data_IF_853958797494
#
_entry.id   IF_853958797494
#
_cell.length_a   1.000
_cell.length_b   1.000
_cell.length_c   1.000
_cell.angle_alpha   90.00
_cell.angle_beta   90.00
_cell.angle_gamma   90.00
#
_symmetry.space_group_name_H-M   'P 1'
#
loop_
_entity.id
_entity.type
_entity.pdbx_description
1 polymer ?
#
# COMPACT_ATOMS: atom_id res chain seq x y z
N UNK A 1 -1.87 -27.62 -11.65
CA UNK A 1 -3.02 -27.79 -10.74
C UNK A 1 -3.34 -28.35 -9.13
N UNK A 2 -3.62 -29.95 -8.96
CA UNK A 2 -3.77 -30.33 -7.95
C UNK A 2 -2.81 -29.77 -6.86
N UNK A 3 -1.42 -29.94 -7.12
CA UNK A 3 -0.17 -29.15 -6.15
C UNK A 3 -0.53 -27.72 -5.65
N UNK A 4 -0.84 -27.02 -6.80
CA UNK A 4 -1.18 -25.49 -6.18
C UNK A 4 -2.25 -25.73 -5.28
N UNK A 5 -3.66 -26.44 -5.95
CA UNK A 5 -4.68 -26.72 -5.16
C UNK A 5 -4.89 -26.90 -3.64
N UNK A 6 -3.77 -28.11 -3.16
CA UNK A 6 -3.24 -28.68 -1.96
C UNK A 6 -2.80 -27.84 -1.08
N UNK A 7 -1.38 -27.17 -1.79
CA UNK A 7 -1.06 -26.08 -1.21
C UNK A 7 -1.79 -24.83 -0.31
N UNK A 8 -2.46 -24.29 -1.29
CA UNK A 8 -3.88 -23.19 -1.17
C UNK A 8 -4.65 -23.70 0.38
N UNK A 9 -4.99 -25.17 -0.13
CA UNK A 9 -5.91 -25.62 0.86
C UNK A 9 -5.06 -25.63 2.64
N UNK A 10 -3.68 -26.00 2.63
CA UNK A 10 -2.70 -25.76 3.64
C UNK A 10 -2.70 -24.31 4.16
N UNK A 11 -2.08 -23.55 3.11
CA UNK A 11 -1.57 -22.18 3.29
C UNK A 11 -2.76 -21.13 3.27
N UNK A 12 -4.08 -21.31 2.97
CA UNK A 12 -5.25 -20.55 3.07
C UNK A 12 -5.94 -20.20 1.64
N UNK A 13 -7.49 -20.12 1.59
CA UNK A 13 -8.14 -19.59 0.09
C UNK A 13 -7.47 -18.05 -0.01
N UNK A 14 -7.77 -17.81 -1.14
CA UNK A 14 -7.67 -16.03 -1.52
C UNK A 14 -8.72 -15.54 -1.18
N UNK A 15 -9.41 -14.39 -0.59
CA UNK A 15 -10.62 -13.97 -0.68
C UNK A 15 -10.59 -13.37 -1.89
N UNK A 16 -12.39 -12.57 -2.44
CA UNK A 16 -12.30 -12.07 -3.55
C UNK A 16 -12.36 -10.52 -2.78
N UNK A 17 -11.14 -9.51 -4.11
CA UNK A 17 -10.92 -8.24 -3.51
C UNK A 17 -12.41 -7.70 -3.76
N UNK A 18 -12.69 -6.07 -3.89
CA UNK A 18 -13.76 -5.47 -4.24
C UNK A 18 -13.34 -5.01 -6.08
N UNK A 19 -14.62 -5.05 -6.72
CA UNK A 19 -14.41 -4.60 -7.94
C UNK A 19 -13.32 -3.78 -8.72
N UNK A 20 -13.29 -2.33 -7.84
CA UNK A 20 -12.78 -1.39 -7.76
C UNK A 20 -11.41 -1.75 -7.63
N UNK A 21 -10.61 -2.58 -7.15
CA UNK A 21 -9.29 -3.02 -6.55
C UNK A 21 -8.93 -3.36 -8.13
N UNK A 22 -9.38 -3.71 -9.22
CA UNK A 22 -9.18 -4.17 -10.23
C UNK A 22 -8.82 -2.69 -11.47
N UNK A 23 -9.28 -2.30 -11.25
CA UNK A 23 -9.12 -1.27 -12.01
C UNK A 23 -8.04 0.08 -11.75
N UNK A 24 -7.67 1.33 -12.07
CA UNK A 24 -6.43 2.18 -12.29
C UNK A 24 -6.47 2.60 -11.01
N UNK A 25 -4.93 2.42 -10.67
CA UNK A 25 -5.00 2.98 -9.27
C UNK A 25 -3.86 4.18 -9.09
N UNK A 26 -3.95 5.30 -9.21
CA UNK A 26 -3.15 6.43 -9.38
C UNK A 26 -2.67 6.84 -7.64
N UNK A 27 -1.37 6.83 -7.79
CA UNK A 27 -0.58 7.02 -6.77
C UNK A 27 0.75 7.48 -6.96
N UNK A 28 1.14 8.85 -6.22
CA UNK A 28 2.41 9.59 -6.76
C UNK A 28 2.99 9.53 -4.68
N UNK A 29 4.60 9.43 -4.99
CA UNK A 29 5.09 9.85 -3.48
C UNK A 29 4.95 11.58 -3.72
N UNK A 30 4.21 12.32 -3.14
CA UNK A 30 3.14 12.24 -2.56
C UNK A 30 2.44 13.65 -2.70
N UNK A 31 1.28 13.41 -2.09
CA UNK A 31 0.39 15.00 -1.82
C UNK A 31 0.56 15.32 -0.98
N UNK A 32 0.81 16.43 -1.14
CA UNK A 32 1.29 17.40 0.18
C UNK A 32 0.14 18.24 0.88
N UNK A 33 -0.98 17.76 0.34
CA UNK A 33 -2.45 18.30 0.94
C UNK A 33 -3.82 17.83 0.16
N UNK A 34 -4.45 18.02 0.99
CA UNK A 34 -6.66 17.25 0.75
C UNK A 34 -6.96 18.28 -0.59
N UNK A 35 -6.05 19.31 -0.05
CA UNK A 35 -6.66 20.65 -1.67
C UNK A 35 -6.01 19.98 -3.40
N UNK A 36 -4.65 19.30 -3.20
CA UNK A 36 -3.97 18.99 -4.03
C UNK A 36 -4.31 17.48 -4.97
N UNK A 37 -4.80 16.70 -3.86
CA UNK A 37 -5.51 15.05 -4.08
C UNK A 37 -6.62 15.85 -4.55
N UNK A 38 -7.47 16.10 -4.10
CA UNK A 38 -9.14 16.85 -4.35
C UNK A 38 -8.66 17.30 -6.20
N UNK A 39 -7.90 18.37 -6.15
CA UNK A 39 -7.65 19.11 -7.41
C UNK A 39 -7.13 17.74 -8.36
N UNK A 40 -6.00 17.17 -7.94
CA UNK A 40 -5.94 15.75 -9.01
C UNK A 40 -7.02 15.03 -9.50
N UNK A 41 -7.30 14.53 -8.52
CA UNK A 41 -8.70 13.78 -8.70
C UNK A 41 -9.39 14.36 -9.44
N UNK A 42 -10.19 15.60 -9.45
CA UNK A 42 -11.04 16.35 -10.64
C UNK A 42 -10.56 16.37 -11.46
N UNK A 43 -9.25 16.84 -12.21
CA UNK A 43 -8.59 17.20 -13.26
C UNK A 43 -8.27 15.21 -13.46
N UNK A 44 -8.60 13.85 -13.42
CA UNK A 44 -8.61 12.89 -13.89
C UNK A 44 -10.01 12.57 -14.26
N UNK A 45 -11.14 13.18 -13.56
CA UNK A 45 -12.44 13.14 -14.29
C UNK A 45 -12.68 14.30 -15.38
N UNK A 46 -12.44 15.43 -15.31
CA UNK A 46 -12.31 16.73 -16.45
C UNK A 46 -12.04 16.32 -17.48
N UNK A 47 -10.78 15.61 -17.74
CA UNK A 47 -9.94 14.87 -18.49
C UNK A 47 -10.42 13.39 -19.20
N UNK A 48 -11.30 12.60 -18.62
CA UNK A 48 -11.88 11.82 -18.62
C UNK A 48 -11.10 10.56 -18.85
N UNK A 49 -10.27 10.29 -18.00
CA UNK A 49 -9.36 9.64 -17.97
C UNK A 49 -9.89 8.86 -16.69
N UNK A 50 -10.22 7.23 -17.02
CA UNK A 50 -11.03 6.64 -15.94
C UNK A 50 -9.92 6.32 -14.79
N UNK A 51 -10.72 5.99 -13.37
CA UNK A 51 -9.58 6.13 -12.32
C UNK A 51 -10.63 5.18 -11.01
N UNK A 52 -10.47 4.55 -10.66
CA UNK A 52 -11.13 3.65 -9.07
C UNK A 52 -10.53 4.35 -8.28
N UNK A 53 -9.55 4.51 -8.41
CA UNK A 53 -8.82 4.87 -6.46
C UNK A 53 -7.55 5.49 -6.43
N UNK A 54 -7.05 6.66 -5.56
CA UNK A 54 -6.77 7.48 -5.48
C UNK A 54 -5.91 7.07 -4.31
N UNK A 55 -4.67 7.21 -4.33
CA UNK A 55 -3.75 7.55 -3.43
C UNK A 55 -2.85 8.21 -2.41
N UNK A 56 -3.19 8.61 -0.87
CA UNK A 56 -2.47 9.10 -0.28
C UNK A 56 -1.17 8.62 0.67
N UNK A 57 -0.09 8.89 0.18
CA UNK A 57 0.97 8.08 0.51
C UNK A 57 0.80 9.10 1.47
N UNK A 58 2.45 8.20 2.80
CA UNK A 58 3.42 8.95 4.04
C UNK A 58 3.12 10.10 3.80
N UNK A 59 3.44 10.58 5.50
CA UNK A 59 3.35 12.29 5.78
C UNK A 59 1.85 12.79 5.78
N UNK A 60 0.83 12.04 5.59
CA UNK A 60 -0.29 13.06 5.73
C UNK A 60 -0.71 13.61 7.33
N UNK A 61 0.57 12.87 8.20
CA UNK A 61 0.20 12.96 9.70
C UNK A 61 0.96 14.11 10.21
N UNK A 62 2.08 14.66 9.53
CA UNK A 62 2.74 16.05 9.65
C UNK A 62 3.00 16.16 11.23
N UNK A 63 3.08 16.88 11.56
CA UNK A 63 3.95 17.42 12.90
C UNK A 63 3.37 16.16 13.91
N UNK A 64 2.24 15.46 13.76
CA UNK A 64 1.74 14.31 14.79
C UNK A 64 2.48 13.14 15.11
N UNK A 65 4.06 12.92 14.35
CA UNK A 65 5.13 12.15 13.87
C UNK A 65 5.02 10.82 12.82
N UNK A 66 5.47 10.15 12.95
CA UNK A 66 5.49 9.10 11.52
C UNK A 66 4.52 8.05 12.24
N UNK A 67 3.39 7.43 11.33
CA UNK A 67 2.48 6.70 11.84
C UNK A 67 1.03 7.08 12.47
N UNK A 68 1.19 8.49 13.15
CA UNK A 68 0.82 8.75 14.41
C UNK A 68 -1.12 8.31 14.31
N UNK A 69 -1.36 7.66 13.52
CA UNK A 69 -2.60 7.57 12.91
C UNK A 69 -3.80 8.96 12.94
N UNK A 70 -3.37 9.88 12.26
CA UNK A 70 -3.92 10.90 12.15
C UNK A 70 -3.67 11.86 11.38
N UNK A 71 -4.66 12.54 10.79
CA UNK A 71 -4.19 13.39 9.72
C UNK A 71 -3.67 15.01 10.41
N UNK A 72 -2.62 16.06 10.03
CA UNK A 72 -2.66 16.84 10.47
C UNK A 72 -3.36 17.94 9.39
N UNK A 73 -3.91 18.53 10.80
CA UNK A 73 -5.41 19.73 10.22
C UNK A 73 -4.95 20.75 9.53
N UNK A 74 -3.48 21.41 9.14
CA UNK A 74 -3.19 22.03 8.61
C UNK A 74 -3.06 21.80 7.43
N UNK A 75 -2.67 20.33 6.91
CA UNK A 75 -2.69 20.50 5.02
C UNK A 75 -4.02 19.52 4.88
N UNK A 76 -4.78 18.64 5.89
CA UNK A 76 -5.71 17.94 5.30
C UNK A 76 -6.79 18.56 6.90
N UNK A 77 -7.51 19.94 6.33
CA UNK A 77 -8.35 20.19 7.93
C UNK A 77 -9.72 19.40 7.83
N UNK A 78 -10.22 18.61 6.68
CA UNK A 78 -11.29 17.98 7.14
C UNK A 78 -11.21 16.55 5.91
N UNK A 79 -10.71 15.65 6.60
CA UNK A 79 -10.16 14.42 6.47
C UNK A 79 -11.38 13.57 5.49
N UNK A 80 -12.57 13.27 6.33
CA UNK A 80 -13.95 12.66 6.29
C UNK A 80 -14.53 13.38 5.29
N UNK A 81 -14.65 14.82 4.81
CA UNK A 81 -15.07 15.44 3.88
C UNK A 81 -14.07 14.96 2.70
N UNK A 82 -12.76 15.30 2.16
CA UNK A 82 -12.18 14.80 1.69
C UNK A 82 -12.87 13.23 1.17
N UNK A 83 -13.41 11.94 1.83
CA UNK A 83 -13.37 10.86 1.55
C UNK A 83 -14.56 11.27 0.80
N UNK A 84 -15.55 11.75 1.43
CA UNK A 84 -16.85 12.50 0.61
C UNK A 84 -16.53 12.65 -0.78
N UNK A 85 -15.94 13.70 -0.86
CA UNK A 85 -16.47 14.14 -2.21
C UNK A 85 -15.63 13.44 -3.16
N UNK A 86 -14.11 12.25 -2.68
CA UNK A 86 -13.99 10.95 -3.88
C UNK A 86 -14.80 10.10 -4.33
N UNK A 87 -15.87 9.90 -3.01
CA UNK A 87 -16.75 9.08 -3.36
C UNK A 87 -17.98 9.45 -3.98
N UNK A 88 -18.26 10.74 -4.11
CA UNK A 88 -19.18 11.59 -5.06
C UNK A 88 -18.66 12.02 -6.38
N UNK A 89 -17.09 11.56 -6.46
CA UNK A 89 -16.79 11.09 -7.70
C UNK A 89 -16.57 10.04 -8.52
N UNK A 90 -16.49 9.15 -7.77
CA UNK A 90 -17.04 6.98 -7.79
C UNK A 90 -15.24 7.01 -7.49
N UNK A 91 -14.70 7.79 -6.69
CA UNK A 91 -13.26 7.17 -6.99
C UNK A 91 -12.74 6.85 -5.21
N UNK A 92 -12.14 5.72 -4.67
CA UNK A 92 -11.73 5.47 -3.20
C UNK A 92 -10.48 5.93 -3.01
N UNK A 93 -10.34 6.01 -1.79
CA UNK A 93 -9.15 6.60 -1.14
C UNK A 93 -8.48 5.41 -0.70
N UNK A 94 -7.12 5.33 -1.10
CA UNK A 94 -6.13 4.49 -0.35
C UNK A 94 -5.09 5.17 0.65
N UNK A 95 -4.80 4.93 2.13
CA UNK A 95 -3.67 5.35 2.42
C UNK A 95 -2.56 4.24 2.81
N UNK A 96 -1.04 5.30 2.96
CA UNK A 96 -0.06 4.40 3.57
C UNK A 96 -0.31 4.41 4.82
N UNK A 97 -0.39 2.95 5.77
CA UNK A 97 0.06 2.52 7.07
C UNK A 97 1.43 2.00 7.08
N UNK A 98 1.77 2.21 8.42
CA UNK A 98 3.04 0.91 8.80
C UNK A 98 3.06 0.36 9.92
N UNK A 99 3.82 -0.61 10.26
CA UNK A 99 4.08 -1.02 11.64
C UNK A 99 4.88 -0.33 12.38
N UNK A 100 5.60 0.21 11.92
CA UNK A 100 6.71 1.52 12.33
C UNK A 100 5.54 2.49 13.03
N UNK A 101 6.05 3.05 14.02
CA UNK A 101 5.23 4.55 14.73
C UNK A 101 6.48 5.09 15.57
N UNK A 102 6.19 6.43 15.41
CA UNK A 102 7.04 7.75 16.00
C UNK A 102 6.40 7.18 17.72
N UNK A 103 7.76 6.81 18.46
CA UNK A 103 7.65 6.55 19.91
C UNK A 103 7.33 7.94 20.32
N UNK A 104 7.23 9.52 20.12
CA UNK A 104 6.98 10.10 20.58
C UNK A 104 5.77 11.06 20.28
N UNK A 105 5.52 9.94 19.38
CA UNK A 105 3.77 10.48 18.85
C UNK A 105 2.49 10.08 19.96
N UNK A 106 1.67 10.11 20.23
CA UNK A 106 0.32 10.09 21.19
C UNK A 106 -0.20 8.69 21.01
N UNK A 107 -0.13 7.57 20.15
CA UNK A 107 -0.02 6.26 20.56
C UNK A 107 1.01 5.53 20.28
N UNK A 108 2.13 6.61 19.96
CA UNK A 108 3.58 5.66 19.94
C UNK A 108 4.00 5.87 21.59
N UNK A 109 3.75 7.19 22.14
CA UNK A 109 3.98 7.04 23.83
C UNK A 109 3.51 5.82 24.85
N UNK A 110 1.84 5.70 24.11
CA UNK A 110 1.14 4.41 24.68
C UNK A 110 1.60 3.16 24.32
N UNK A 111 2.15 2.81 23.46
CA UNK A 111 2.39 1.86 22.86
C UNK A 111 4.11 1.25 23.31
N UNK A 112 4.68 2.36 23.73
CA UNK A 112 5.96 2.27 24.49
C UNK A 112 5.94 1.97 26.02
N UNK A 113 4.96 2.48 26.84
CA UNK A 113 4.92 2.64 28.02
C UNK A 113 4.25 1.12 28.17
N UNK A 114 3.42 0.73 27.08
CA UNK A 114 3.22 -0.66 27.52
C UNK A 114 3.63 -1.88 27.19
N UNK A 115 4.68 -2.08 26.25
CA UNK A 115 5.80 -2.68 25.93
C UNK A 115 5.09 -3.12 24.58
N UNK A 116 4.84 -2.74 23.97
CA UNK A 116 3.95 -3.21 22.31
C UNK A 116 5.10 -3.16 20.86
N UNK A 117 6.00 -2.35 21.56
CA UNK A 117 7.26 -2.35 20.58
C UNK A 117 8.05 -3.21 20.61
N UNK A 118 8.80 -4.32 19.56
CA UNK A 118 9.82 -4.69 19.48
C UNK A 118 11.09 -4.68 20.17
N UNK A 119 11.76 -5.12 20.97
CA UNK A 119 13.07 -4.66 21.88
C UNK A 119 14.02 -3.58 21.35
N UNK A 120 13.82 -1.96 21.19
CA UNK A 120 14.91 -1.07 20.91
C UNK A 120 14.59 -1.33 19.80
N UNK A 121 13.47 -1.16 19.28
CA UNK A 121 13.38 -0.69 17.67
C UNK A 121 11.43 0.00 17.99
N UNK A 122 11.20 0.62 16.90
CA UNK A 122 9.96 1.33 16.77
C UNK A 122 9.14 0.66 15.77
N UNK A 123 9.05 -0.55 15.95
CA UNK A 123 8.24 -1.32 15.11
C UNK A 123 7.02 -2.32 16.40
N UNK A 124 6.07 -2.37 16.18
CA UNK A 124 4.53 -3.06 16.45
C UNK A 124 5.39 -4.81 16.68
N UNK A 125 5.34 -4.96 18.04
CA UNK A 125 5.30 -6.68 18.07
C UNK A 125 4.38 -7.30 17.47
N UNK A 126 3.54 -7.43 16.27
CA UNK A 126 2.70 -8.39 15.75
C UNK A 126 2.19 -9.46 15.62
N UNK A 127 3.18 -10.04 16.72
CA UNK A 127 3.21 -11.33 17.49
C UNK A 127 2.71 -11.44 18.72
N UNK A 128 2.82 -10.41 19.20
CA UNK A 128 2.09 -10.71 20.81
C UNK A 128 0.53 -9.54 20.35
N UNK A 129 -0.55 -10.28 21.33
CA UNK A 129 -2.22 -10.56 20.92
C UNK A 129 -2.21 -8.83 21.48
N UNK A 130 -1.42 -8.30 22.64
CA UNK A 130 -1.88 -7.18 23.44
C UNK A 130 -1.48 -6.13 22.49
N UNK A 131 -0.12 -6.40 21.78
CA UNK A 131 0.02 -5.25 20.58
C UNK A 131 -0.61 -5.27 19.65
N UNK A 132 -1.13 -6.33 18.74
CA UNK A 132 -1.50 -6.10 17.59
C UNK A 132 -3.18 -5.53 17.97
N UNK A 133 -4.08 -6.17 19.13
CA UNK A 133 -5.05 -5.65 19.35
C UNK A 133 -5.12 -3.98 19.98
N UNK A 134 -3.82 -3.45 20.15
CA UNK A 134 -4.05 -2.57 20.54
C UNK A 134 -3.52 -1.25 19.16
N UNK A 135 -3.08 -1.84 18.88
CA UNK A 135 -2.65 -1.40 17.18
C UNK A 135 -4.12 -1.56 16.03
N UNK A 136 -4.52 -2.35 16.25
CA UNK A 136 -6.30 -2.41 15.65
C UNK A 136 -6.89 -1.44 16.03
N UNK A 137 -7.04 -0.99 17.39
CA UNK A 137 -7.93 -0.35 18.69
C UNK A 137 -7.82 0.96 17.67
N UNK A 138 -6.49 1.68 17.69
CA UNK A 138 -6.22 2.80 17.24
C UNK A 138 -6.49 3.10 16.09
N UNK A 139 -6.29 2.13 15.08
CA UNK A 139 -6.19 1.75 13.64
C UNK A 139 -7.83 2.11 13.10
N UNK A 140 -8.51 1.59 14.13
CA UNK A 140 -10.28 1.63 13.67
C UNK A 140 -10.84 2.71 14.04
N UNK A 141 -10.08 3.02 15.32
CA UNK A 141 -10.69 4.11 16.17
C UNK A 141 -10.45 5.81 15.33
N UNK A 142 -9.39 5.94 15.05
CA UNK A 142 -8.59 7.28 14.38
C UNK A 142 -8.52 7.22 12.97
N UNK A 143 -8.46 5.91 12.11
CA UNK A 143 -8.60 6.31 10.60
C UNK A 143 -9.51 5.72 9.99
N UNK A 144 -10.15 4.37 10.45
CA UNK A 144 -11.44 3.66 9.75
C UNK A 144 -12.47 4.28 9.90
N UNK A 145 -12.85 4.14 11.29
CA UNK A 145 -14.35 4.68 11.69
C UNK A 145 -14.54 6.60 11.62
N UNK A 146 -14.15 7.14 11.84
CA UNK A 146 -13.85 8.63 11.23
C UNK A 146 -13.94 9.24 9.77
N UNK A 147 -13.34 8.27 8.93
CA UNK A 147 -12.85 8.93 7.96
C UNK A 147 -13.93 8.09 6.60
N UNK A 148 -14.17 6.70 6.72
CA UNK A 148 -14.34 5.79 5.91
C UNK A 148 -13.40 5.25 4.95
N UNK A 149 -12.64 5.37 4.69
CA UNK A 149 -11.04 4.75 3.82
C UNK A 149 -11.82 4.01 3.42
N UNK A 150 -11.27 3.44 2.08
CA UNK A 150 -11.23 2.58 1.78
C UNK A 150 -10.54 1.33 1.64
N UNK A 151 -9.10 1.43 1.41
CA UNK A 151 -8.38 0.58 1.33
C UNK A 151 -6.95 0.83 2.30
N UNK A 152 -6.23 0.05 2.30
CA UNK A 152 -4.62 0.54 3.34
C UNK A 152 -3.97 -0.09 2.60
N UNK A 153 -2.67 0.83 2.64
CA UNK A 153 -1.21 0.33 1.84
C UNK A 153 -0.36 0.00 2.74
N UNK A 154 0.25 -1.15 3.69
CA UNK A 154 0.90 -1.55 4.62
C UNK A 154 2.28 -1.33 4.36
N UNK A 155 3.11 -0.52 3.86
CA UNK A 155 4.53 0.07 3.25
C UNK A 155 5.65 -0.18 4.43
N UNK A 156 6.94 -1.03 4.34
CA UNK A 156 7.70 -1.40 5.05
C UNK A 156 7.85 -2.64 5.92
N UNK A 157 6.88 -3.50 6.20
CA UNK A 157 6.33 -4.62 6.83
C UNK A 157 7.32 -5.69 7.17
N UNK A 158 8.59 -5.86 6.82
CA UNK A 158 8.98 -6.68 6.07
C UNK A 158 10.12 -6.93 7.86
N UNK A 159 9.97 -6.51 8.67
CA UNK A 159 10.56 -5.05 8.91
C UNK A 159 11.45 -4.77 8.05
N UNK A 160 11.74 -2.98 7.70
CA UNK A 160 12.30 -2.65 6.71
C UNK A 160 13.80 -2.37 8.21
N UNK A 161 14.98 -3.09 6.78
CA UNK A 161 16.35 -2.70 8.15
C UNK A 161 16.72 -4.21 8.76
N UNK A 162 15.75 -5.25 8.76
CA UNK A 162 16.44 -6.50 9.29
C UNK A 162 15.94 -5.88 11.08
N UNK A 163 15.23 -5.19 11.07
CA UNK A 163 14.86 -5.07 12.44
C UNK A 163 14.63 -6.25 13.50
N UNK A 164 14.97 -7.41 13.34
CA UNK A 164 14.05 -8.21 14.10
C UNK A 164 15.88 -9.27 14.13
N UNK A 165 16.67 -8.85 13.47
CA UNK A 165 18.19 -9.90 13.78
C UNK A 165 18.61 -9.41 15.39
N UNK A 166 18.91 -10.28 15.61
CA UNK A 166 19.56 -10.28 17.40
C UNK A 166 18.50 -9.85 18.51
N UNK A 167 16.86 -9.86 17.91
CA UNK A 167 16.18 -9.17 19.07
C UNK A 167 14.94 -10.34 19.17
N UNK A 168 14.02 -10.19 19.99
CA UNK A 168 13.09 -11.05 20.83
C UNK A 168 11.91 -10.17 20.67
N UNK A 169 10.41 -11.42 20.24
CA UNK A 169 9.40 -10.78 20.03
C UNK A 169 8.60 -11.35 20.91
N UNK A 170 6.88 -11.26 20.66
CA UNK A 170 6.46 -11.89 22.15
C UNK A 170 6.62 -11.79 23.33
N UNK A 171 6.63 -10.67 23.68
CA UNK A 171 7.08 -10.13 25.25
C UNK A 171 8.93 -9.99 25.51
N UNK A 172 9.35 -10.66 24.64
CA UNK A 172 10.97 -10.63 24.83
C UNK A 172 11.17 -12.07 25.34
N UNK A 173 10.40 -13.18 24.77
CA UNK A 173 10.56 -14.29 24.78
C UNK A 173 10.99 -15.24 23.60
N UNK A 174 10.68 -15.11 22.30
CA UNK A 174 11.11 -15.76 21.56
C UNK A 174 12.21 -14.40 20.22
N UNK A 175 13.51 -15.90 19.98
CA UNK A 175 13.94 -14.64 19.26
C UNK A 175 13.33 -14.36 17.50
N UNK A 176 13.41 -13.07 17.42
CA UNK A 176 12.58 -12.50 16.49
C UNK A 176 13.06 -13.15 14.67
N UNK A 177 14.70 -13.44 14.48
CA UNK A 177 15.03 -14.48 13.53
C UNK A 177 14.41 -15.26 12.79
N UNK A 178 13.92 -15.96 13.98
CA UNK A 178 13.14 -17.51 13.59
C UNK A 178 11.90 -16.94 12.72
N UNK A 179 11.31 -15.83 13.41
CA UNK A 179 10.09 -15.51 12.75
C UNK A 179 9.46 -14.32 11.54
N UNK A 180 11.27 -13.93 10.93
CA UNK A 180 11.40 -12.39 10.53
C UNK A 180 9.99 -12.63 9.42
N UNK A 181 10.45 -13.66 8.27
CA UNK A 181 9.76 -13.83 7.08
C UNK A 181 7.54 -13.85 7.57
N UNK A 182 7.67 -14.27 8.85
CA UNK A 182 6.40 -14.36 9.03
C UNK A 182 5.75 -12.65 9.53
N UNK A 183 6.19 -12.11 9.95
CA UNK A 183 6.09 -10.24 10.26
C UNK A 183 4.88 -9.80 9.31
N UNK A 184 5.43 -9.87 7.85
CA UNK A 184 4.09 -9.17 7.07
C UNK A 184 2.90 -10.24 7.49
N UNK A 185 2.69 -11.17 6.99
CA UNK A 185 1.86 -11.94 7.18
C UNK A 185 0.83 -11.84 8.69
N UNK A 186 1.84 -11.57 10.32
CA UNK A 186 0.78 -10.71 11.40
C UNK A 186 0.23 -9.74 11.07
N UNK A 187 1.05 -8.92 10.54
CA UNK A 187 0.62 -7.37 9.85
C UNK A 187 -0.44 -7.55 8.99
N UNK A 188 -0.81 -8.59 8.33
CA UNK A 188 -1.63 -8.39 7.23
C UNK A 188 -3.10 -9.04 8.14
N UNK A 189 -2.67 -9.96 8.83
CA UNK A 189 -3.76 -10.87 9.39
C UNK A 189 -4.08 -9.71 10.43
N UNK A 190 -3.30 -9.45 11.03
CA UNK A 190 -4.42 -8.05 12.18
C UNK A 190 -5.16 -7.17 11.67
N UNK A 191 -5.18 -6.47 10.55
CA UNK A 191 -5.68 -5.25 9.41
C UNK A 191 -6.83 -6.17 9.23
N UNK A 192 -6.53 -7.35 8.62
CA UNK A 192 -7.77 -7.91 7.56
C UNK A 192 -8.93 -8.40 9.08
N UNK A 193 -8.32 -9.40 9.63
CA UNK A 193 -9.30 -10.33 10.95
C UNK A 193 -10.24 -8.52 11.63
N UNK A 194 -9.24 -7.80 11.72
CA UNK A 194 -10.11 -6.30 12.15
C UNK A 194 -10.74 -5.80 11.37
N UNK A 195 -10.75 -5.94 10.52
CA UNK A 195 -11.31 -5.07 9.14
C UNK A 195 -12.81 -5.92 9.18
N UNK A 196 -12.77 -7.37 9.02
CA UNK A 196 -13.76 -8.29 9.10
C UNK A 196 -15.15 -8.46 10.34
N UNK A 197 -14.19 -7.99 11.30
CA UNK A 197 -14.88 -7.82 12.53
C UNK A 197 -16.07 -6.61 12.65
N UNK A 198 -15.04 -5.74 12.28
CA UNK A 198 -15.52 -4.51 12.67
C UNK A 198 -16.33 -3.22 11.35
N UNK A 199 -16.42 -4.25 9.89
CA UNK A 199 -16.26 -3.78 8.88
C UNK A 199 -17.11 -5.25 8.18
N UNK A 200 -17.34 -5.76 8.21
CA UNK A 200 -17.90 -6.88 7.57
C UNK A 200 -18.48 -7.02 6.40
N UNK A 201 -19.10 -5.96 5.91
CA UNK A 201 -19.69 -5.97 4.52
C UNK A 201 -18.71 -5.23 3.55
N UNK A 202 -17.85 -4.92 4.13
CA UNK A 202 -16.74 -4.62 2.76
C UNK A 202 -15.54 -5.52 2.86
N UNK A 203 -15.32 -5.95 1.70
CA UNK A 203 -14.23 -6.76 1.04
C UNK A 203 -12.71 -6.24 1.40
N UNK A 204 -11.85 -6.20 1.98
CA UNK A 204 -10.59 -6.07 2.50
C UNK A 204 -9.82 -5.46 1.63
N UNK A 205 -9.07 -4.52 1.07
CA UNK A 205 -8.29 -4.43 -0.30
C UNK A 205 -7.08 -3.98 0.79
N UNK A 206 -6.14 -4.93 0.70
CA UNK A 206 -4.75 -4.91 1.87
C UNK A 206 -3.37 -4.55 0.83
N UNK A 207 -2.62 -3.50 0.42
CA UNK A 207 -1.58 -3.65 -0.14
C UNK A 207 -0.44 -3.54 0.74
N UNK A 208 0.93 -4.71 0.31
CA UNK A 208 1.82 -4.61 0.99
C UNK A 208 3.18 -5.04 -0.35
N UNK A 209 4.54 -4.98 0.30
CA UNK A 209 5.44 -5.10 -0.49
C UNK A 209 6.32 -6.44 -0.04
N UNK A 210 5.92 -7.02 1.38
CA UNK A 210 6.39 -7.69 1.62
C UNK A 210 4.90 -9.10 2.11
N UNK A 211 5.63 -10.09 1.90
CA UNK A 211 4.63 -11.31 2.00
C UNK A 211 5.28 -12.53 2.42
N UNK A 212 4.65 -13.62 2.72
CA UNK A 212 5.13 -14.71 3.20
C UNK A 212 3.72 -16.02 2.78
N UNK A 213 4.32 -17.28 3.17
CA UNK A 213 3.59 -18.34 3.05
C UNK A 213 1.96 -18.16 3.37
N UNK A 214 0.84 -18.01 3.11
CA UNK A 214 -0.50 -17.82 3.91
C UNK A 214 -1.02 -16.46 3.70
N UNK A 215 -0.11 -15.30 2.99
CA UNK A 215 -0.16 -13.63 3.16
C UNK A 215 -1.59 -13.92 2.18
N UNK A 216 -1.91 -14.73 1.22
CA UNK A 216 -2.94 -14.35 0.41
C UNK A 216 -4.45 -14.58 1.20
N UNK A 217 -4.44 -15.85 2.36
CA UNK A 217 -5.59 -16.00 3.44
C UNK A 217 -6.21 -14.44 3.80
N UNK A 218 -5.35 -13.37 3.67
CA UNK A 218 -6.03 -12.45 4.51
C UNK A 218 -6.00 -11.24 3.48
N UNK A 219 -6.37 -11.51 1.89
CA UNK A 219 -6.09 -10.53 1.20
C UNK A 219 -4.85 -9.81 0.63
N UNK A 220 -4.01 -10.33 0.66
CA UNK A 220 -2.54 -9.26 0.92
C UNK A 220 -2.35 -9.07 -0.70
N UNK A 221 -2.44 -7.83 -1.38
CA UNK A 221 -1.54 -7.80 -3.23
C UNK A 221 -0.65 -7.11 -2.41
N UNK A 222 0.54 -7.83 -3.42
CA UNK A 222 2.15 -7.28 -3.72
C UNK A 222 2.33 -6.82 -4.65
N UNK A 223 3.52 -5.79 -4.26
CA UNK A 223 4.31 -5.01 -5.17
C UNK A 223 5.39 -5.54 -4.81
N UNK A 224 6.02 -5.05 -6.29
CA UNK A 224 7.60 -5.67 -6.19
C UNK A 224 8.54 -4.37 -5.48
N UNK A 225 8.36 -3.57 -4.61
CA UNK A 225 9.03 -2.27 -3.43
C UNK A 225 8.89 -1.57 -4.85
N UNK A 226 10.60 -0.52 -4.41
CA UNK A 226 11.01 0.33 -4.99
C UNK A 226 12.06 -0.10 -5.84
N UNK A 227 11.50 0.15 -7.20
CA UNK A 227 12.43 -0.83 -8.19
C UNK A 227 12.26 0.63 -9.27
N UNK A 228 13.64 0.37 -9.52
CA UNK A 228 14.03 1.41 -10.90
C UNK A 228 13.53 0.71 -12.07
N UNK A 229 13.74 1.57 -13.36
CA UNK A 229 12.74 2.31 -14.59
C UNK A 229 13.27 1.59 -15.53
N UNK A 230 14.47 0.72 -15.59
CA UNK A 230 14.98 0.76 -17.17
C UNK A 230 14.34 -0.72 -17.51
N UNK A 231 14.49 -1.04 -19.36
CA UNK A 231 13.95 -2.20 -19.78
C UNK A 231 14.45 -3.29 -18.85
N UNK A 232 15.49 -3.54 -18.34
CA UNK A 232 15.79 -4.93 -18.13
C UNK A 232 14.89 -5.31 -16.46
N UNK A 233 14.95 -4.24 -16.23
CA UNK A 233 14.06 -3.96 -14.80
C UNK A 233 12.62 -4.28 -15.24
N UNK A 234 11.87 -3.75 -16.16
CA UNK A 234 10.59 -4.18 -16.39
C UNK A 234 10.42 -5.44 -16.64
N UNK A 235 11.87 -5.84 -17.66
CA UNK A 235 11.41 -7.52 -18.71
C UNK A 235 11.41 -8.28 -16.24
N UNK A 236 12.09 -8.34 -15.98
CA UNK A 236 12.49 -9.17 -14.89
C UNK A 236 11.01 -9.20 -13.79
N UNK A 237 10.41 -7.80 -13.73
CA UNK A 237 9.21 -7.44 -12.94
C UNK A 237 8.51 -8.27 -13.67
N UNK A 238 7.82 -9.19 -15.13
CA UNK A 238 6.85 -9.86 -15.31
C UNK A 238 7.50 -11.14 -15.38
N UNK A 239 8.34 -11.62 -15.24
CA UNK A 239 9.28 -12.87 -15.11
C UNK A 239 8.80 -13.13 -13.53
N UNK A 240 9.32 -11.98 -12.44
CA UNK A 240 8.98 -12.21 -11.21
C UNK A 240 7.70 -11.91 -10.41
N UNK A 241 6.43 -11.75 -11.51
CA UNK A 241 4.90 -11.94 -11.06
C UNK A 241 4.43 -13.27 -11.45
N UNK A 242 4.56 -13.52 -12.53
CA UNK A 242 4.61 -14.83 -12.77
C UNK A 242 5.09 -15.91 -12.23
N UNK A 243 6.27 -16.23 -11.62
CA UNK A 243 6.59 -16.68 -10.40
C UNK A 243 5.87 -16.70 -8.92
N UNK A 244 5.65 -15.09 -8.51
CA UNK A 244 5.01 -15.01 -7.62
C UNK A 244 3.33 -15.95 -7.85
N UNK A 245 2.79 -15.71 -8.76
CA UNK A 245 1.61 -16.17 -8.83
C UNK A 245 1.26 -17.67 -9.13
N UNK A 246 2.56 -17.91 -9.29
CA UNK A 246 2.32 -19.74 -9.59
C UNK A 246 2.80 -20.46 -7.98
N UNK A 247 3.00 -19.13 -7.17
CA UNK A 247 3.12 -19.77 -5.64
C UNK A 247 1.81 -19.88 -4.94
N UNK A 248 0.69 -19.00 -5.53
CA UNK A 248 -0.39 -18.96 -5.20
C UNK A 248 -0.98 -17.82 -4.43
N UNK A 249 0.12 -17.05 -4.37
CA UNK A 249 -0.27 -15.07 -4.20
C UNK A 249 -0.36 -14.63 -5.75
N UNK A 250 -2.43 -14.48 -5.73
CA UNK A 250 -2.58 -14.24 -7.17
C UNK A 250 -2.88 -12.37 -7.77
N UNK A 251 -2.93 -12.09 -6.78
CA UNK A 251 -2.69 -10.44 -6.30
C UNK A 251 -1.21 -9.87 -6.35
N UNK A 252 -0.78 -9.27 -7.43
CA UNK A 252 0.18 -8.73 -7.85
C UNK A 252 0.17 -7.67 -8.66
N UNK A 253 1.45 -6.55 -8.48
CA UNK A 253 1.42 -5.26 -9.16
C UNK A 253 2.84 -4.96 -8.86
N UNK A 254 3.24 -3.80 -9.58
CA UNK A 254 4.83 -3.06 -9.68
C UNK A 254 3.92 -1.90 -9.92
N UNK A 255 5.28 -0.83 -9.63
CA UNK A 255 5.13 0.60 -9.98
C UNK A 255 5.15 1.03 -11.24
N UNK A 256 4.29 0.94 -12.23
CA UNK A 256 4.40 1.33 -13.70
C UNK A 256 5.38 2.67 -13.69
N UNK A 257 6.27 2.66 -14.74
CA UNK A 257 7.12 3.58 -14.85
C UNK A 257 8.34 3.42 -14.21
N UNK A 258 8.70 2.63 -12.81
CA UNK A 258 9.24 2.81 -11.84
C UNK A 258 9.37 3.56 -11.06
N UNK A 259 9.84 3.01 -9.49
CA UNK A 259 9.63 4.24 -8.14
C UNK A 259 10.53 5.02 -8.33
N UNK A 260 11.98 4.49 -8.84
CA UNK A 260 13.20 5.39 -9.13
C UNK A 260 13.11 6.16 -10.31
N UNK A 261 12.74 7.51 -10.35
CA UNK A 261 12.71 8.16 -12.19
C UNK A 261 13.52 8.82 -12.30
N UNK A 262 14.17 8.97 -13.83
CA UNK A 262 15.04 9.42 -14.24
C UNK A 262 14.77 11.19 -13.87
N UNK A 263 15.57 12.14 -13.91
CA UNK A 263 15.20 14.24 -13.59
C UNK A 263 14.51 14.43 -14.17
N UNK A 264 15.04 13.54 -15.71
CA UNK A 264 14.53 14.27 -16.94
C UNK A 264 13.05 14.04 -17.16
N UNK A 265 12.51 13.17 -16.12
CA UNK A 265 11.24 12.55 -16.83
C UNK A 265 10.25 12.77 -17.53
N UNK A 266 9.89 14.01 -17.87
CA UNK A 266 9.23 15.05 -18.85
C UNK A 266 8.97 15.30 -19.90
N UNK A 267 10.99 15.24 -20.18
CA UNK A 267 11.21 15.64 -21.21
C UNK A 267 12.22 14.47 -22.33
N UNK A 268 12.37 13.16 -21.44
CA UNK A 268 13.59 12.61 -21.95
C UNK A 268 12.67 11.54 -22.69
N UNK A 269 12.71 11.27 -23.83
CA UNK A 269 11.65 10.57 -24.73
C UNK A 269 11.95 9.12 -24.44
N UNK A 270 13.12 8.76 -24.32
CA UNK A 270 13.22 6.99 -23.95
C UNK A 270 12.61 6.30 -22.60
N UNK A 271 12.41 7.40 -21.72
CA UNK A 271 11.90 7.47 -20.13
C UNK A 271 10.65 7.32 -20.94
N UNK A 272 9.74 8.33 -21.22
CA UNK A 272 8.48 8.25 -21.86
C UNK A 272 8.36 7.44 -22.17
N UNK A 273 8.85 6.91 -23.58
CA UNK A 273 8.55 5.35 -24.55
C UNK A 273 8.37 3.98 -23.04
N UNK A 274 9.52 4.49 -22.77
CA UNK A 274 9.31 2.81 -20.74
C UNK A 274 8.22 2.94 -20.11
N UNK A 275 7.46 4.55 -19.66
CA UNK A 275 6.88 4.82 -19.29
C UNK A 275 5.11 4.33 -19.80
N UNK A 276 5.18 4.16 -21.24
CA UNK A 276 4.05 4.00 -21.83
C UNK A 276 4.30 2.14 -22.02
N UNK A 277 5.41 1.72 -21.91
CA UNK A 277 5.62 0.29 -22.23
C UNK A 277 5.14 -0.07 -20.70
N UNK A 278 5.97 0.41 -19.81
CA UNK A 278 5.20 -0.14 -18.36
C UNK A 278 3.96 0.13 -17.88
N UNK A 279 3.10 0.64 -18.53
CA UNK A 279 1.70 1.02 -18.51
C UNK A 279 0.92 -0.21 -19.28
N UNK A 280 1.33 0.16 -20.00
CA UNK A 280 0.88 -1.05 -21.07
C UNK A 280 1.20 -3.14 -20.59
N UNK A 281 2.27 -3.24 -19.91
CA UNK A 281 2.57 -4.27 -19.25
C UNK A 281 1.34 -4.01 -17.83
N UNK A 282 1.46 -3.00 -17.19
CA UNK A 282 0.56 -2.64 -15.95
C UNK A 282 -1.39 -3.67 -16.81
N UNK A 283 -1.53 -3.29 -17.42
CA UNK A 283 -3.22 -3.14 -17.98
C UNK A 283 -3.07 -5.11 -18.04
N UNK A 284 -2.32 -5.85 -18.11
CA UNK A 284 -2.21 -7.26 -17.98
C UNK A 284 -2.32 -7.29 -16.38
N UNK A 285 -2.08 -7.40 -15.68
CA UNK A 285 -1.92 -7.29 -14.16
C UNK A 285 -3.13 -7.52 -13.49
N UNK A 286 -3.41 -8.07 -12.06
CA UNK A 286 -4.84 -8.11 -11.51
C UNK A 286 -5.06 -6.53 -11.19
N UNK A 287 -3.78 -5.65 -10.42
CA UNK A 287 -4.06 -4.21 -10.15
C UNK A 287 -2.91 -3.34 -11.44
N UNK A 288 -4.12 -2.43 -11.74
CA UNK A 288 -2.74 -1.73 -12.38
C UNK A 288 -2.92 -0.38 -11.54
N UNK A 289 -1.74 -0.46 -11.53
CA UNK A 289 -0.93 0.76 -10.50
C UNK A 289 0.00 1.83 -11.42
N UNK A 290 0.19 3.10 -10.86
CA UNK A 290 1.32 3.89 -11.26
C UNK A 290 2.03 4.55 -9.87
N UNK A 291 2.77 4.82 -9.97
CA UNK A 291 3.24 4.86 -8.68
C UNK A 291 5.35 5.71 -8.95
N UNK A 292 5.36 6.92 -8.02
CA UNK A 292 7.17 7.15 -8.78
C UNK A 292 7.49 7.91 -7.47
N UNK A 293 8.58 7.97 -6.99
CA UNK A 293 9.33 8.52 -5.77
C UNK A 293 9.94 10.64 -6.23
N UNK A 294 8.88 11.12 -5.44
CA UNK A 294 9.04 12.99 -5.49
C UNK A 294 8.90 12.86 -7.25
N UNK A 295 7.72 12.58 -7.67
CA UNK A 295 7.53 12.76 -9.06
C UNK A 295 5.98 12.81 -9.53
N UNK A 296 5.48 13.80 -9.62
CA UNK A 296 4.36 13.87 -10.64
C UNK A 296 4.36 12.37 -11.55
N UNK A 297 2.93 11.64 -11.50
CA UNK A 297 3.61 10.70 -12.21
C UNK A 297 1.73 10.48 -12.72
N UNK A 298 0.95 11.64 -13.40
CA UNK A 298 -0.21 11.71 -13.47
C UNK A 298 0.27 11.48 -15.01
N UNK A 299 -0.98 11.25 -15.68
CA UNK A 299 -0.43 10.72 -17.44
C UNK A 299 -0.50 12.01 -18.01
N UNK A 300 -0.94 13.57 -17.88
CA UNK A 300 -0.75 14.53 -18.82
C UNK A 300 0.54 15.42 -18.76
N UNK A 301 1.43 14.62 -17.56
CA UNK A 301 3.01 15.31 -17.10
C UNK A 301 3.92 15.32 -18.44
N UNK A 302 3.96 13.68 -19.56
CA UNK A 302 4.31 13.28 -20.32
C UNK A 302 3.99 13.81 -21.77
N UNK A 303 3.23 14.57 -22.00
CA UNK A 303 2.16 15.57 -22.71
C UNK A 303 1.46 14.66 -23.74
N UNK A 304 0.66 15.24 -24.80
CA UNK A 304 -0.32 14.85 -25.16
C UNK A 304 -0.40 13.64 -25.81
N UNK A 305 0.57 12.77 -26.43
CA UNK A 305 0.89 11.73 -27.35
C UNK A 305 0.72 10.92 -26.05
N UNK A 306 1.52 10.98 -25.20
CA UNK A 306 1.57 10.53 -23.89
C UNK A 306 0.55 9.96 -23.37
N UNK A 307 0.01 10.75 -23.04
CA UNK A 307 -1.22 10.81 -22.30
C UNK A 307 -1.88 10.33 -22.86
N UNK A 308 -2.66 10.58 -24.11
CA UNK A 308 -3.52 9.44 -25.01
C UNK A 308 -3.16 7.87 -24.76
N UNK A 309 -1.95 7.85 -25.06
CA UNK A 309 -1.11 6.39 -25.13
C UNK A 309 -1.45 5.60 -23.98
N UNK A 310 -1.07 6.25 -22.90
CA UNK A 310 -1.55 5.83 -21.25
C UNK A 310 -2.96 5.78 -21.30
N UNK A 311 -3.95 6.37 -21.75
CA UNK A 311 -5.19 6.78 -21.15
C UNK A 311 -5.77 5.55 -22.35
N UNK A 312 -5.42 4.79 -23.13
CA UNK A 312 -6.03 4.33 -24.34
C UNK A 312 -5.84 2.77 -23.64
N UNK A 313 -5.02 2.62 -22.02
CA UNK A 313 -4.50 1.35 -21.38
C UNK A 313 -5.29 1.42 -20.51
N UNK A 314 -5.40 2.02 -19.69
CA UNK A 314 -6.61 2.41 -18.62
C UNK A 314 -8.12 1.94 -18.96
#
# INVERSE_FOLDING_TARGET
>A
DEIIGSYRRLTGEVPMLPSWAFGYIHCRERFHSQAELLATARRFREEQIPIDLIVQDWQYWGKYGWNAMRFDEEHYPDPAKMVSDLHEMDMKLMISVWSKMDPNSEVGKIAQQRGHFIPNTTWIDFFDEDASSFYWSNFRDRLLKPYGIDAWWQDATEPENDDLEGRKIMKNTVPGELFRNAYPLMVSKTIYEGLGKDDPKRRPMIFTRSGFSGAQRYGAILWSGDVGNDWKTLRYQISAGLGLVSTGLPWWTFDAGGFFRPYDQYSNEDYIERMIRWVQVGTFLPMMRVHGYMSNTEPWEYGEEAQRLITDQI
#
